data_IF_251258319326
#
_entry.id   IF_251258319326
#
_cell.length_a   1.000
_cell.length_b   1.000
_cell.length_c   1.000
_cell.angle_alpha   90.00
_cell.angle_beta   90.00
_cell.angle_gamma   90.00
#
_symmetry.space_group_name_H-M   'P 1'
#
loop_
_entity.id
_entity.type
_entity.pdbx_description
1 polymer ?
#
# COMPACT_ATOMS: atom_id res chain seq x y z
N UNK A 1 16.84 -2.24 -17.80
CA UNK A 1 17.60 -3.27 -17.18
C UNK A 1 16.36 -4.66 -17.60
N UNK A 2 17.19 -5.82 -18.02
CA UNK A 2 16.90 -7.14 -18.44
C UNK A 2 15.82 -7.45 -17.06
N UNK A 3 14.87 -7.69 -16.90
CA UNK A 3 14.29 -7.90 -15.82
C UNK A 3 14.49 -9.84 -15.50
N UNK A 4 14.10 -9.69 -14.81
CA UNK A 4 14.31 -11.58 -14.20
C UNK A 4 13.46 -12.29 -14.55
N UNK A 5 13.54 -13.66 -14.58
CA UNK A 5 12.11 -14.60 -14.63
C UNK A 5 10.88 -14.59 -13.91
N UNK A 6 11.36 -14.22 -12.54
CA UNK A 6 10.51 -14.12 -11.43
C UNK A 6 9.77 -12.58 -11.32
N UNK A 7 10.07 -11.89 -12.00
CA UNK A 7 9.79 -10.51 -11.95
C UNK A 7 8.65 -10.43 -13.08
N UNK A 8 7.56 -9.35 -12.62
CA UNK A 8 6.19 -8.81 -13.34
C UNK A 8 6.58 -8.39 -14.70
N UNK A 9 6.26 -8.93 -15.58
CA UNK A 9 6.53 -8.22 -17.04
C UNK A 9 4.82 -7.61 -17.05
N UNK A 10 4.73 -6.26 -17.52
CA UNK A 10 3.55 -5.48 -17.42
C UNK A 10 3.22 -5.99 -19.11
N UNK A 11 3.92 -6.89 -19.99
CA UNK A 11 3.12 -7.22 -21.13
C UNK A 11 2.50 -8.73 -20.87
N UNK A 12 2.65 -9.38 -20.22
CA UNK A 12 1.47 -10.17 -19.32
C UNK A 12 0.75 -9.82 -18.42
N UNK A 13 0.80 -8.84 -18.03
CA UNK A 13 -0.12 -7.72 -16.76
C UNK A 13 -1.54 -8.64 -17.35
N UNK A 14 -2.56 -9.18 -15.96
CA UNK A 14 -3.87 -9.49 -16.21
C UNK A 14 -4.76 -8.17 -16.44
N UNK A 15 -4.49 -7.30 -16.35
CA UNK A 15 -5.07 -6.03 -17.45
C UNK A 15 -5.74 -5.17 -16.09
N UNK A 16 -6.63 -4.43 -16.62
CA UNK A 16 -7.34 -3.49 -15.63
C UNK A 16 -9.08 -3.45 -16.30
N UNK A 17 -9.82 -3.77 -15.02
CA UNK A 17 -11.14 -3.60 -15.19
C UNK A 17 -12.20 -3.08 -16.57
N UNK A 18 -11.70 -2.10 -16.49
CA UNK A 18 -11.88 -1.14 -17.51
C UNK A 18 -10.75 -1.27 -18.75
N UNK A 19 -11.69 -1.97 -19.72
CA UNK A 19 -10.66 -2.02 -21.30
C UNK A 19 -10.16 -0.61 -21.27
N UNK A 20 -8.45 -0.40 -22.09
CA UNK A 20 -8.03 0.36 -22.23
C UNK A 20 -7.08 0.23 -22.97
N UNK A 21 -6.58 0.81 -24.49
CA UNK A 21 -5.75 0.88 -24.91
C UNK A 21 -4.08 1.19 -24.44
N UNK A 22 -3.59 0.18 -24.54
CA UNK A 22 -1.93 0.08 -24.27
C UNK A 22 -1.52 2.16 -24.91
N UNK A 23 -0.79 2.54 -23.35
CA UNK A 23 0.06 3.51 -23.58
C UNK A 23 1.32 3.80 -24.89
N UNK A 24 1.17 4.69 -25.15
CA UNK A 24 2.36 4.24 -26.31
C UNK A 24 3.59 4.67 -25.76
N UNK A 25 3.73 5.48 -24.99
CA UNK A 25 5.33 5.84 -24.47
C UNK A 25 5.53 5.36 -23.37
N UNK A 26 4.41 4.62 -22.26
CA UNK A 26 4.85 4.32 -21.20
C UNK A 26 4.13 2.65 -20.65
N UNK A 27 4.94 2.18 -20.02
CA UNK A 27 4.55 0.74 -19.53
C UNK A 27 3.01 1.11 -18.45
N UNK A 28 2.42 -0.27 -18.83
CA UNK A 28 1.04 -0.44 -17.83
C UNK A 28 1.55 0.03 -15.92
N UNK A 29 2.07 -0.29 -15.48
CA UNK A 29 2.94 -0.03 -14.21
C UNK A 29 3.55 1.13 -13.99
N UNK A 30 4.12 2.05 -15.21
CA UNK A 30 4.21 3.27 -15.05
C UNK A 30 3.41 4.44 -15.50
N UNK A 31 2.32 3.23 -15.92
CA UNK A 31 0.59 4.41 -16.47
C UNK A 31 0.08 4.50 -14.98
N UNK A 32 0.35 3.27 -13.95
CA UNK A 32 -0.65 3.68 -12.71
C UNK A 32 0.08 4.36 -11.69
N UNK A 33 1.05 4.21 -11.49
CA UNK A 33 2.23 5.09 -11.08
C UNK A 33 1.70 6.34 -11.10
N UNK A 34 1.93 7.20 -12.36
CA UNK A 34 1.59 8.42 -12.45
C UNK A 34 0.18 8.57 -12.36
N UNK A 35 -0.55 7.69 -12.45
CA UNK A 35 -2.13 7.58 -12.13
C UNK A 35 -2.44 8.21 -10.57
N UNK A 36 -1.22 7.41 -9.81
CA UNK A 36 -1.63 7.31 -8.07
C UNK A 36 -0.69 8.86 -7.57
N UNK A 37 0.44 9.51 -8.48
CA UNK A 37 0.61 10.44 -8.01
C UNK A 37 -0.09 11.37 -8.71
N UNK A 38 -0.96 11.36 -9.20
CA UNK A 38 -1.94 12.52 -10.13
C UNK A 38 -3.15 12.38 -8.83
N UNK A 39 -3.30 11.66 -8.04
CA UNK A 39 -4.91 11.12 -7.42
C UNK A 39 -5.06 12.27 -5.95
N UNK A 40 -6.58 12.52 -6.11
CA UNK A 40 -6.84 13.57 -4.72
C UNK A 40 -5.87 12.55 -3.29
N UNK A 41 -6.64 11.55 -3.24
CA UNK A 41 -5.73 10.70 -1.93
C UNK A 41 -4.07 10.40 -1.48
N UNK A 42 -3.59 10.80 -2.70
CA UNK A 42 -2.16 10.90 -2.79
C UNK A 42 -1.75 12.33 -2.52
N UNK A 43 -2.22 13.38 -3.04
CA UNK A 43 -1.57 14.74 -2.20
C UNK A 43 -2.78 14.90 -0.85
N UNK A 44 -3.45 14.30 -0.43
CA UNK A 44 -3.86 14.67 0.73
C UNK A 44 -3.33 13.70 2.35
N UNK A 45 -2.13 12.59 1.44
CA UNK A 45 -1.26 12.09 2.30
C UNK A 45 -0.10 13.14 2.86
N UNK A 46 0.01 14.65 2.39
CA UNK A 46 0.93 15.12 3.32
C UNK A 46 -0.05 15.70 4.55
N UNK A 47 -1.11 15.30 4.32
CA UNK A 47 -1.98 16.10 5.88
C UNK A 47 -2.24 15.37 6.55
N UNK A 48 -1.76 13.80 6.50
CA UNK A 48 -2.12 12.73 6.89
C UNK A 48 -0.76 12.30 8.22
N UNK A 49 -0.79 11.97 9.69
CA UNK A 49 0.22 11.50 10.27
C UNK A 49 0.81 10.40 10.24
N UNK A 50 1.93 10.13 10.17
CA UNK A 50 2.74 9.18 10.38
C UNK A 50 3.36 8.68 11.89
N UNK A 51 2.47 8.02 12.92
CA UNK A 51 2.79 8.28 14.06
C UNK A 51 2.66 9.32 15.12
N UNK A 52 3.26 10.72 15.04
CA UNK A 52 3.02 11.64 15.74
C UNK A 52 2.02 12.76 14.66
N UNK A 53 1.33 13.65 15.49
CA UNK A 53 0.93 14.98 14.88
C UNK A 53 1.61 16.15 14.20
N UNK A 54 1.33 16.16 13.18
CA UNK A 54 1.98 17.47 12.72
C UNK A 54 2.62 18.71 13.14
N UNK A 55 1.83 19.48 14.34
CA UNK A 55 1.53 19.84 15.05
C UNK A 55 2.99 20.33 15.98
N UNK A 56 3.66 18.70 16.44
CA UNK A 56 4.46 18.69 17.66
C UNK A 56 5.93 18.96 17.17
N UNK A 57 6.34 19.09 15.60
CA UNK A 57 7.67 19.61 15.09
C UNK A 57 7.28 19.92 13.57
N UNK A 58 8.19 20.49 13.50
CA UNK A 58 8.21 20.67 11.75
C UNK A 58 9.03 20.04 10.83
N UNK A 59 9.77 18.65 11.41
CA UNK A 59 10.12 17.62 10.78
C UNK A 59 9.75 16.51 10.95
N UNK A 60 8.21 16.01 11.89
CA UNK A 60 7.76 14.90 11.51
C UNK A 60 7.64 14.81 10.02
N UNK A 61 7.71 13.35 9.91
CA UNK A 61 7.44 12.80 8.83
C UNK A 61 5.25 12.47 8.69
N UNK A 62 5.22 12.67 7.53
CA UNK A 62 3.74 12.62 6.70
C UNK A 62 3.62 11.38 6.25
N UNK A 63 2.30 10.65 5.99
CA UNK A 63 2.34 9.76 5.08
C UNK A 63 2.29 10.10 3.79
N UNK A 64 2.53 11.41 2.83
CA UNK A 64 3.43 11.89 1.89
C UNK A 64 5.28 10.97 1.63
N UNK A 65 5.70 11.60 2.98
CA UNK A 65 6.97 11.33 3.01
C UNK A 65 7.47 10.17 3.20
N UNK A 66 6.46 9.31 4.11
CA UNK A 66 6.70 8.19 4.35
C UNK A 66 6.78 7.27 3.23
N UNK A 67 5.75 6.83 2.29
CA UNK A 67 5.20 6.86 0.63
C UNK A 67 6.28 6.72 -0.25
N UNK A 68 7.12 7.87 0.11
CA UNK A 68 8.48 8.75 -1.04
C UNK A 68 9.41 7.60 -0.75
N UNK A 69 9.69 7.44 0.75
CA UNK A 69 10.80 6.79 1.27
C UNK A 69 11.05 4.92 0.54
N UNK A 70 9.41 4.42 1.33
CA UNK A 70 9.38 3.14 1.32
C UNK A 70 9.60 3.02 -0.62
N UNK A 71 8.90 4.22 -1.25
CA UNK A 71 8.98 3.79 -2.69
C UNK A 71 10.62 3.76 -3.39
N UNK A 72 11.42 4.94 -2.64
CA UNK A 72 12.86 4.97 -3.06
C UNK A 72 13.08 3.42 -2.40
N UNK A 73 13.30 2.80 -1.26
CA UNK A 73 14.12 1.96 -0.76
C UNK A 73 13.93 0.61 -1.52
N UNK A 74 12.35 0.54 -2.09
CA UNK A 74 11.86 -0.61 -2.72
C UNK A 74 12.40 -0.44 -3.90
N UNK A 75 12.79 0.65 -4.94
CA UNK A 75 12.84 0.31 -6.10
C UNK A 75 15.08 0.08 -6.16
N UNK A 76 15.36 0.59 -5.29
CA UNK A 76 15.94 -0.05 -4.89
C UNK A 76 16.99 -1.12 -5.03
N UNK A 77 16.11 -2.03 -3.53
CA UNK A 77 15.73 -3.27 -3.75
C UNK A 77 15.76 -3.93 -5.19
N UNK A 78 14.87 -3.45 -5.55
CA UNK A 78 14.36 -4.33 -6.49
C UNK A 78 15.33 -4.47 -7.99
N UNK A 79 16.01 -2.85 -7.96
CA UNK A 79 16.87 -3.00 -9.11
C UNK A 79 18.14 -4.37 -8.71
N UNK A 80 18.56 -4.56 -7.67
CA UNK A 80 18.92 -5.29 -7.30
C UNK A 80 18.82 -6.66 -7.35
N UNK A 81 17.46 -7.25 -7.34
CA UNK A 81 16.93 -8.53 -7.68
C UNK A 81 16.49 -8.37 -9.02
N UNK A 82 16.89 -7.31 -9.64
CA UNK A 82 16.22 -7.45 -11.67
C UNK A 82 14.69 -7.33 -11.34
N UNK A 83 13.65 -7.02 -9.95
CA UNK A 83 12.44 -7.29 -10.09
C UNK A 83 12.12 -5.60 -10.96
N UNK A 84 10.55 -5.69 -11.01
CA UNK A 84 10.14 -4.33 -11.90
C UNK A 84 9.98 -3.27 -10.93
N UNK A 85 11.02 -2.01 -11.19
CA UNK A 85 10.96 -1.15 -10.24
C UNK A 85 9.83 -0.17 -10.20
N UNK A 86 8.91 -0.38 -11.71
CA UNK A 86 7.84 0.52 -11.86
C UNK A 86 6.55 0.13 -10.62
N UNK A 87 6.68 -1.59 -11.01
CA UNK A 87 5.05 -1.56 -10.09
C UNK A 87 5.35 -1.81 -8.38
N UNK A 88 7.19 -1.78 -8.11
CA UNK A 88 7.40 -1.71 -6.76
C UNK A 88 6.97 -0.42 -6.14
N UNK A 89 7.64 0.74 -6.94
CA UNK A 89 7.17 1.68 -6.97
C UNK A 89 5.32 2.32 -6.97
N UNK A 90 4.97 2.09 -8.04
CA UNK A 90 3.30 1.95 -8.41
C UNK A 90 2.26 1.52 -6.99
N UNK A 91 3.11 0.08 -6.02
CA UNK A 91 2.02 -0.33 -5.00
C UNK A 91 2.95 0.49 -3.24
N UNK A 92 4.16 0.78 -3.56
CA UNK A 92 4.53 1.57 -2.88
C UNK A 92 4.00 3.16 -2.17
N UNK A 93 3.80 3.50 -3.23
CA UNK A 93 3.20 5.18 -3.37
C UNK A 93 2.06 4.73 -3.28
N UNK A 94 0.66 3.50 -3.28
CA UNK A 94 -0.63 3.89 -2.91
C UNK A 94 -1.06 2.85 -1.79
N UNK A 95 -0.05 2.32 -0.91
CA UNK A 95 -0.39 1.52 0.27
C UNK A 95 -1.17 1.88 1.15
N UNK A 96 -0.89 3.17 1.23
CA UNK A 96 -1.78 4.14 2.56
C UNK A 96 -2.72 5.73 1.98
N UNK A 97 -2.97 4.67 0.60
CA UNK A 97 -4.25 5.98 0.41
C UNK A 97 -5.52 6.17 1.07
N UNK A 98 -5.92 4.55 1.73
CA UNK A 98 -7.39 4.16 2.72
C UNK A 98 -6.81 4.75 3.82
N UNK A 99 -5.38 5.18 4.67
CA UNK A 99 -5.17 5.45 6.00
C UNK A 99 -6.38 6.72 6.04
N UNK A 100 -6.92 6.32 7.53
CA UNK A 100 -7.76 7.89 8.31
C UNK A 100 -7.06 8.52 8.62
N UNK A 101 -7.48 10.03 8.86
CA UNK A 101 -6.94 10.61 9.68
C UNK A 101 -6.74 10.23 11.27
N UNK A 102 -5.46 10.39 11.82
CA UNK A 102 -4.99 9.82 13.41
C UNK A 102 -4.78 8.65 12.95
N UNK A 103 -4.11 8.01 12.26
CA UNK A 103 -3.46 7.01 12.08
C UNK A 103 -4.21 5.73 12.25
N UNK A 104 -3.99 4.50 13.21
CA UNK A 104 -4.46 3.55 13.60
C UNK A 104 -5.79 4.11 14.32
N UNK A 105 -5.58 4.81 15.16
CA UNK A 105 -6.89 5.48 16.18
C UNK A 105 -8.25 5.51 15.68
N UNK A 106 -8.03 6.48 14.30
CA UNK A 106 -9.12 6.83 13.55
C UNK A 106 -9.69 5.74 13.18
N UNK A 107 -8.45 5.07 12.84
CA UNK A 107 -9.18 3.41 11.87
C UNK A 107 -9.99 2.76 13.16
N UNK A 108 -9.33 2.51 14.28
CA UNK A 108 -10.23 2.23 15.04
C UNK A 108 -11.59 2.64 15.92
N UNK A 109 -11.43 3.82 15.78
CA UNK A 109 -12.68 4.82 15.81
C UNK A 109 -13.74 4.34 14.45
N UNK A 110 -13.42 4.73 13.70
CA UNK A 110 -14.41 4.38 12.12
C UNK A 110 -14.77 2.93 12.04
N UNK A 111 -14.10 1.82 12.14
CA UNK A 111 -14.38 0.61 12.79
C UNK A 111 -15.44 0.32 13.63
N UNK A 112 -15.21 0.83 14.75
CA UNK A 112 -16.18 0.86 15.70
C UNK A 112 -18.03 1.56 15.51
N UNK A 113 -17.49 2.49 15.28
CA UNK A 113 -18.79 3.29 14.52
C UNK A 113 -19.56 2.42 13.66
N UNK A 114 -18.83 2.26 12.43
CA UNK A 114 -18.96 0.98 11.53
C UNK A 114 -20.09 -0.34 12.08
N UNK A 115 -19.09 -1.04 12.93
CA UNK A 115 -19.78 -2.08 13.74
C UNK A 115 -20.81 -1.81 15.02
N UNK A 116 -20.96 -0.60 15.11
CA UNK A 116 -21.90 -0.28 16.20
C UNK A 116 -23.29 0.39 15.03
N UNK A 117 -23.41 0.68 14.11
CA UNK A 117 -23.84 1.02 12.95
C UNK A 117 -24.47 0.04 12.65
N UNK A 118 -23.99 -0.90 12.14
CA UNK A 118 -23.98 -2.50 11.24
C UNK A 118 -23.30 -3.48 11.47
N UNK A 119 -23.51 -4.36 12.57
CA UNK A 119 -22.94 -5.09 13.10
C UNK A 119 -22.77 -6.09 11.75
N UNK A 120 -23.20 -6.43 10.63
CA UNK A 120 -22.68 -7.20 9.89
C UNK A 120 -21.58 -6.67 8.56
N UNK A 121 -21.89 -5.40 8.87
CA UNK A 121 -20.92 -4.26 8.09
C UNK A 121 -19.14 -5.25 8.10
N UNK A 122 -18.56 -5.32 6.93
CA UNK A 122 -16.47 -5.64 7.05
C UNK A 122 -16.24 -5.17 8.10
N UNK A 123 -16.89 -3.40 8.71
CA UNK A 123 -16.14 -2.78 9.59
C UNK A 123 -15.12 -1.90 8.73
N UNK A 124 -14.47 -1.12 9.11
CA UNK A 124 -13.33 -0.17 8.48
C UNK A 124 -11.75 -0.86 8.56
N UNK A 125 -10.77 -0.88 7.71
CA UNK A 125 -9.87 -1.16 7.60
C UNK A 125 -8.41 -0.43 6.39
N UNK A 126 -7.75 -0.05 6.74
CA UNK A 126 -7.14 0.67 5.85
C UNK A 126 -6.73 0.67 4.30
N UNK A 127 -6.23 -1.29 4.31
CA UNK A 127 -5.31 -1.39 2.92
C UNK A 127 -7.12 -1.49 2.50
N UNK A 128 -8.59 -2.14 2.83
CA UNK A 128 -9.11 -2.21 2.14
C UNK A 128 -9.75 -1.10 1.73
N UNK A 129 -9.43 0.08 2.38
CA UNK A 129 -10.16 0.94 1.83
C UNK A 129 -8.90 2.12 1.04
N UNK A 130 -7.82 1.62 0.97
CA UNK A 130 -6.96 1.93 -0.21
C UNK A 130 -7.24 1.47 -1.48
N UNK A 131 -7.52 0.23 -1.68
CA UNK A 131 -8.16 -0.56 -2.36
C UNK A 131 -9.54 0.27 -3.08
N UNK A 132 -10.38 0.22 -2.01
CA UNK A 132 -11.60 0.80 -2.23
C UNK A 132 -10.92 2.44 -3.24
N UNK A 133 -10.12 3.25 -2.48
CA UNK A 133 -9.83 4.59 -3.26
C UNK A 133 -9.63 4.54 -4.35
N UNK A 134 -8.42 3.66 -5.06
CA UNK A 134 -8.42 3.60 -6.29
C UNK A 134 -9.28 2.53 -7.23
N UNK A 135 -10.28 1.84 -6.89
CA UNK A 135 -11.18 1.26 -7.38
C UNK A 135 -12.62 1.62 -7.53
N UNK A 136 -12.51 2.92 -7.07
CA UNK A 136 -14.20 3.58 -6.72
C UNK A 136 -14.31 5.00 -6.26
N UNK A 137 -13.42 5.52 -5.53
CA UNK A 137 -13.35 6.82 -4.81
C UNK A 137 -12.91 8.13 -5.40
N UNK A 138 -11.82 7.88 -6.62
CA UNK A 138 -11.53 8.75 -7.33
C UNK A 138 -11.97 9.18 -8.37
N UNK A 139 -12.50 9.83 -8.68
CA UNK A 139 -13.24 10.84 -9.93
C UNK A 139 -12.52 11.57 -10.50
N UNK A 140 -11.93 10.85 -11.49
CA UNK A 140 -10.57 11.53 -12.10
C UNK A 140 -10.92 10.82 -13.78
N UNK A 141 -11.70 10.26 -14.22
CA UNK A 141 -11.98 9.93 -15.90
C UNK A 141 -13.40 9.93 -15.91
N UNK A 142 -13.98 10.11 -17.03
CA UNK A 142 -15.10 10.64 -17.37
C UNK A 142 -15.95 9.06 -17.56
N UNK A 143 -15.16 7.98 -17.68
CA UNK A 143 -15.97 7.41 -18.49
C UNK A 143 -16.30 5.79 -16.96
N UNK A 144 -15.53 6.08 -16.07
CA UNK A 144 -15.65 5.42 -14.74
C UNK A 144 -14.73 5.83 -13.40
N UNK A 145 -15.47 5.54 -12.37
CA UNK A 145 -14.56 6.03 -11.08
C UNK A 145 -13.31 5.23 -10.79
N UNK A 146 -12.75 5.53 -9.59
CA UNK A 146 -11.43 4.89 -9.60
C UNK A 146 -10.31 5.20 -10.76
N UNK A 147 -9.08 4.70 -10.37
CA UNK A 147 -7.81 4.72 -11.18
C UNK A 147 -7.79 3.78 -11.99
N UNK A 148 -8.53 2.88 -12.47
CA UNK A 148 -8.36 1.80 -13.19
C UNK A 148 -7.35 1.22 -13.00
N UNK A 149 -6.25 1.32 -11.85
CA UNK A 149 -5.08 0.12 -12.17
C UNK A 149 -5.07 -1.33 -12.66
N UNK A 150 -4.00 -1.79 -12.63
CA UNK A 150 -3.77 -3.12 -13.34
C UNK A 150 -4.21 -3.88 -12.25
N UNK A 151 -4.15 -4.72 -12.36
CA UNK A 151 -4.43 -6.46 -11.48
C UNK A 151 -3.63 -6.02 -10.43
N UNK A 152 -1.80 -6.08 -10.77
CA UNK A 152 -1.11 -6.33 -10.08
C UNK A 152 -0.65 -5.36 -8.82
N UNK A 153 -1.00 -3.75 -9.78
CA UNK A 153 -0.67 -2.96 -8.63
C UNK A 153 -2.09 -3.18 -7.44
N UNK A 154 -2.91 -3.23 -7.99
CA UNK A 154 -3.87 -3.72 -6.78
C UNK A 154 -4.05 -4.81 -5.61
N UNK A 155 -3.58 -5.88 -6.44
CA UNK A 155 -3.08 -7.29 -5.77
C UNK A 155 -1.80 -6.54 -4.55
N UNK A 156 -0.95 -5.69 -5.08
CA UNK A 156 -0.18 -5.63 -3.90
C UNK A 156 -0.95 -4.84 -3.37
N UNK A 157 -1.58 -3.47 -3.40
CA UNK A 157 -1.85 -2.45 -2.16
C UNK A 157 -2.92 -3.07 -1.33
N UNK A 158 -3.55 -4.22 -1.87
CA UNK A 158 -4.08 -5.26 -0.82
C UNK A 158 -3.43 -6.26 -0.15
N UNK A 159 -2.46 -5.57 0.83
CA UNK A 159 -1.57 -6.37 1.72
C UNK A 159 -2.52 -7.54 2.61
N UNK A 160 -3.28 -7.40 3.79
CA UNK A 160 -3.86 -8.45 4.03
C UNK A 160 -5.41 -8.22 4.31
N UNK A 161 -5.80 -9.55 4.25
CA UNK A 161 -7.50 -9.27 4.21
C UNK A 161 -8.07 -10.41 4.66
N UNK A 162 -8.84 -10.19 5.60
CA UNK A 162 -9.69 -11.32 6.60
C UNK A 162 -10.33 -12.39 5.66
N UNK A 163 -10.59 -13.51 5.54
CA UNK A 163 -11.32 -14.46 4.90
C UNK A 163 -12.97 -13.87 4.53
N UNK A 164 -13.18 -13.13 5.88
CA UNK A 164 -14.69 -12.84 5.83
C UNK A 164 -14.67 -11.88 4.65
N UNK A 165 -13.94 -10.70 4.80
CA UNK A 165 -13.75 -9.42 3.69
C UNK A 165 -12.99 -10.29 2.06
N UNK A 166 -12.46 -10.80 2.22
CA UNK A 166 -11.81 -11.73 1.07
C UNK A 166 -13.17 -12.35 0.31
N UNK A 167 -14.35 -13.05 1.43
CA UNK A 167 -15.78 -13.48 0.55
C UNK A 167 -16.45 -12.09 -0.05
N UNK A 168 -16.31 -11.12 0.65
CA UNK A 168 -17.20 -10.43 0.26
C UNK A 168 -16.39 -9.92 -1.32
N UNK A 169 -14.98 -9.59 -1.20
CA UNK A 169 -14.79 -8.81 -2.50
C UNK A 169 -14.97 -9.50 -3.96
N UNK A 170 -14.62 -11.22 -3.30
CA UNK A 170 -14.73 -12.27 -4.45
C UNK A 170 -16.28 -12.39 -4.76
N UNK A 171 -17.07 -12.18 -4.40
CA UNK A 171 -18.88 -11.77 -4.92
C UNK A 171 -18.87 -10.57 -5.28
N UNK A 172 -18.04 -9.64 -5.27
CA UNK A 172 -18.26 -8.46 -6.00
C UNK A 172 -17.61 -8.55 -7.68
N UNK A 173 -16.06 -8.77 -7.26
CA UNK A 173 -15.14 -9.48 -8.33
C UNK A 173 -14.62 -10.81 -8.37
N UNK A 174 -15.11 -12.00 -8.89
CA UNK A 174 -14.90 -13.04 -9.19
C UNK A 174 -13.13 -13.56 -9.77
N UNK A 175 -12.65 -14.36 -8.89
CA UNK A 175 -11.39 -14.62 -9.75
C UNK A 175 -10.24 -13.20 -9.39
N UNK A 176 -11.30 -11.91 -8.51
CA UNK A 176 -10.14 -10.81 -8.44
C UNK A 176 -8.94 -10.77 -7.59
N UNK A 177 -8.87 -9.87 -6.97
CA UNK A 177 -7.23 -9.88 -5.93
C UNK A 177 -7.69 -10.46 -4.95
N UNK A 178 -9.02 -10.34 -4.18
CA UNK A 178 -9.19 -11.00 -3.09
C UNK A 178 -9.19 -12.65 -3.21
N UNK A 179 -9.49 -12.92 -4.32
CA UNK A 179 -9.24 -14.65 -4.38
C UNK A 179 -8.04 -15.34 -3.51
N UNK A 180 -6.82 -14.50 -3.55
CA UNK A 180 -5.34 -15.40 -3.15
C UNK A 180 -5.78 -15.36 -1.65
N UNK A 181 -6.74 -15.04 -0.93
CA UNK A 181 -6.72 -15.09 0.44
C UNK A 181 -7.94 -16.10 0.72
N UNK A 182 -8.86 -16.91 -0.22
CA UNK A 182 -9.80 -17.80 0.20
C UNK A 182 -9.22 -19.42 -0.37
N UNK A 183 -8.31 -18.89 -1.28
CA UNK A 183 -7.22 -20.26 -1.91
C UNK A 183 -6.87 -21.06 -0.75
N UNK A 184 -6.43 -20.20 0.53
CA UNK A 184 -5.66 -20.74 1.38
C UNK A 184 -5.88 -21.34 2.65
N UNK A 185 -6.23 -22.44 2.77
CA UNK A 185 -7.12 -22.57 4.03
C UNK A 185 -5.76 -23.27 5.37
N UNK A 186 -4.79 -23.34 5.53
CA UNK A 186 -4.16 -23.68 6.74
C UNK A 186 -2.03 -24.09 5.84
N UNK A 187 -1.74 -23.52 5.19
CA UNK A 187 -0.11 -23.42 4.92
C UNK A 187 0.17 -22.29 4.18
N UNK A 188 1.20 -21.84 4.21
CA UNK A 188 2.44 -21.32 4.08
C UNK A 188 2.40 -20.90 2.96
N UNK A 189 1.89 -21.96 1.80
CA UNK A 189 1.51 -21.89 0.48
C UNK A 189 0.39 -22.11 -0.36
N UNK A 190 -0.46 -20.40 0.71
CA UNK A 190 -1.62 -19.86 0.21
C UNK A 190 -0.82 -19.14 -1.42
N UNK A 191 -1.48 -18.86 -2.34
CA UNK A 191 -1.05 -17.82 -3.62
C UNK A 191 -0.41 -16.79 -3.15
N UNK A 192 1.00 -16.77 -3.19
CA UNK A 192 1.52 -15.16 -2.58
C UNK A 192 1.65 -14.65 -3.57
N UNK A 193 1.34 -12.93 -3.52
CA UNK A 193 1.60 -11.96 -4.70
C UNK A 193 2.50 -11.89 -5.07
N UNK A 194 2.67 -11.16 -6.07
CA UNK A 194 3.84 -11.13 -6.73
C UNK A 194 5.60 -10.71 -5.66
N UNK A 195 6.68 -10.77 -5.87
CA UNK A 195 7.90 -10.58 -5.61
C UNK A 195 7.82 -9.17 -5.00
N UNK A 196 6.96 -8.45 -6.56
CA UNK A 196 6.98 -6.76 -6.42
C UNK A 196 6.31 -6.36 -5.12
N UNK A 197 5.14 -6.95 -4.97
CA UNK A 197 3.89 -6.57 -3.88
C UNK A 197 4.81 -7.06 -3.00
N UNK A 198 5.63 -8.03 -2.29
CA UNK A 198 5.75 -8.75 -0.92
C UNK A 198 6.70 -7.89 -0.94
N UNK A 199 8.07 -7.38 -1.78
CA UNK A 199 8.91 -6.47 -2.00
C UNK A 199 8.21 -4.95 -1.28
N UNK A 200 7.50 -4.53 -1.65
CA UNK A 200 6.88 -3.56 -1.16
C UNK A 200 6.25 -3.49 -0.31
N UNK A 201 5.45 -4.31 0.68
CA UNK A 201 5.42 -5.03 1.87
C UNK A 201 6.72 -4.62 3.31
N UNK A 202 7.81 -5.32 2.33
CA UNK A 202 9.07 -5.45 3.37
C UNK A 202 9.57 -3.95 3.45
N UNK A 203 9.56 -3.37 2.30
CA UNK A 203 10.17 -1.88 2.28
C UNK A 203 9.51 -1.17 3.04
N UNK A 204 7.91 -1.03 3.12
CA UNK A 204 7.54 -0.35 4.12
C UNK A 204 7.61 -0.77 5.74
N UNK A 205 7.63 -1.69 6.03
CA UNK A 205 8.46 -2.33 7.36
C UNK A 205 9.25 -1.87 7.74
N UNK A 206 10.74 -1.96 7.04
CA UNK A 206 12.04 -1.32 6.81
C UNK A 206 11.99 0.18 7.08
N UNK A 207 10.93 0.90 6.12
CA UNK A 207 10.89 2.60 6.21
C UNK A 207 10.70 3.11 8.13
N UNK A 208 9.54 1.84 8.09
CA UNK A 208 8.64 2.08 9.40
C UNK A 208 9.78 2.07 10.78
N UNK A 209 9.81 0.95 11.02
CA UNK A 209 10.73 0.38 11.38
C UNK A 209 12.02 1.56 12.31
N UNK A 210 12.49 2.03 11.00
CA UNK A 210 13.81 3.07 10.99
C UNK A 210 13.18 4.36 11.37
N UNK A 211 12.12 5.35 10.85
CA UNK A 211 11.71 6.11 11.20
C UNK A 211 10.95 6.39 12.13
N UNK A 212 10.15 5.29 13.13
CA UNK A 212 9.26 5.60 14.30
C UNK A 212 10.48 5.43 15.39
N UNK A 213 11.61 5.11 15.11
CA UNK A 213 12.89 5.00 16.11
C UNK A 213 13.46 6.25 15.67
N UNK A 214 13.64 6.90 14.98
CA UNK A 214 14.72 8.44 14.88
C UNK A 214 13.16 9.29 15.03
N UNK A 215 12.12 9.46 15.25
CA UNK A 215 11.22 10.43 15.12
C UNK A 215 10.90 9.84 16.97
N UNK A 216 10.77 8.96 17.21
CA UNK A 216 10.95 8.69 18.58
C UNK A 216 11.90 9.12 19.50
N UNK A 217 13.36 8.72 19.03
CA UNK A 217 14.41 9.85 20.10
C UNK A 217 13.87 11.17 19.56
N UNK A 218 13.99 11.74 18.30
CA UNK A 218 13.83 13.21 17.95
C UNK A 218 12.40 13.66 18.86
N UNK A 219 11.57 12.79 19.20
CA UNK A 219 10.39 13.73 20.31
C UNK A 219 10.58 13.49 21.53
N UNK A 220 12.36 12.60 21.88
CA UNK A 220 12.44 12.59 23.52
C UNK A 220 11.73 11.57 24.01
N UNK A 221 10.69 11.20 23.58
CA UNK A 221 10.05 9.62 24.11
C UNK A 221 11.06 8.21 24.16
N UNK A 222 12.12 8.31 23.51
CA UNK A 222 13.13 7.80 23.26
C UNK A 222 14.89 8.08 23.61
N UNK A 223 14.91 8.01 24.80
CA UNK A 223 16.80 8.14 24.89
C UNK A 223 17.52 7.25 23.75
N UNK A 224 19.08 7.67 23.44
CA UNK A 224 20.00 7.11 22.53
C UNK A 224 20.07 5.60 23.86
N UNK A 225 20.32 5.96 24.53
CA UNK A 225 21.04 4.88 26.03
C UNK A 225 19.81 3.76 25.94
N UNK A 226 18.46 3.99 25.97
CA UNK A 226 17.23 3.25 25.71
C UNK A 226 17.56 2.28 24.20
N UNK A 227 18.11 3.04 23.55
CA UNK A 227 18.20 2.07 22.49
C UNK A 227 19.54 1.35 22.31
N UNK A 228 20.02 1.72 23.26
CA UNK A 228 21.71 0.89 23.45
C UNK A 228 21.00 -1.15 24.06
N UNK A 229 20.25 -0.34 24.73
CA UNK A 229 19.53 -1.52 24.80
C UNK A 229 19.17 -2.71 23.82
N UNK A 230 18.79 -2.43 22.92
CA UNK A 230 18.28 -3.12 22.20
C UNK A 230 19.38 -3.96 21.26
N UNK A 231 20.07 -4.78 21.20
CA UNK A 231 20.87 -5.75 20.69
C UNK A 231 20.56 -5.66 19.78
N UNK A 232 19.91 -5.52 18.77
CA UNK A 232 20.02 -5.23 17.09
C UNK A 232 20.28 -3.66 16.52
N UNK A 233 20.37 -2.63 18.15
CA UNK A 233 20.74 -1.30 17.52
C UNK A 233 21.94 -1.16 17.78
N UNK A 234 22.79 -1.84 19.28
CA UNK A 234 24.63 -1.52 19.29
C UNK A 234 25.20 -2.74 18.82
N UNK A 235 25.14 -2.68 17.54
CA UNK A 235 25.54 -3.84 16.61
C UNK A 235 26.61 -3.08 15.87
#
# INVERSE_FOLDING_TARGET
MILARYACDPALSRGRRYPEAPAPTRSDFQRDRDRIVHSTAFRRLVYKTQVFLNHEGDLFRTRLTHSLEVAQLGRSIARTLRLNEDLVEAIALAHDLGHTPFGHAGQDALNACLKNYNPESAGFEHNLQSLRVVDALEERYPAYNGLNLTFETREGILKHCSKANARHLEAREPGGVARRFLDAPDSFHGRQPSLEAQLANLADEIAYNAHDIDDGVRSGLLSLEQMEDVALFSQ
#
